data_IF_287717853951
#
_entry.id   IF_287717853951
#
_cell.length_a   1.000
_cell.length_b   1.000
_cell.length_c   1.000
_cell.angle_alpha   90.00
_cell.angle_beta   90.00
_cell.angle_gamma   90.00
#
_symmetry.space_group_name_H-M   'P 1'
#
loop_
_entity.id
_entity.type
_entity.pdbx_description
1 polymer ?
#
# COMPACT_ATOMS: atom_id res chain seq x y z
N UNK A 1 -68.03 25.85 -7.85
CA UNK A 1 -67.15 25.49 -9.34
C UNK A 1 -65.57 26.65 -8.35
N UNK A 2 -65.87 27.31 -7.72
CA UNK A 2 -64.49 28.26 -7.40
C UNK A 2 -63.25 27.28 -5.92
N UNK A 3 -63.99 26.72 -5.44
CA UNK A 3 -63.34 25.67 -4.21
C UNK A 3 -62.47 24.70 -4.70
N UNK A 4 -63.07 23.89 -5.90
CA UNK A 4 -61.67 22.98 -6.60
C UNK A 4 -60.58 23.28 -7.46
N UNK A 5 -60.42 25.11 -7.85
CA UNK A 5 -59.50 25.56 -8.82
C UNK A 5 -58.99 26.07 -7.89
N UNK A 6 -59.05 26.74 -6.75
CA UNK A 6 -57.79 26.58 -5.53
C UNK A 6 -57.03 25.57 -5.02
N UNK A 7 -57.76 24.65 -4.89
CA UNK A 7 -56.56 23.27 -4.52
C UNK A 7 -55.79 22.70 -5.70
N UNK A 8 -56.04 23.28 -7.40
CA UNK A 8 -55.55 22.87 -8.20
C UNK A 8 -54.19 24.01 -8.12
N UNK A 9 -54.32 24.86 -7.70
CA UNK A 9 -53.52 26.01 -7.98
C UNK A 9 -52.63 25.97 -6.73
N UNK A 10 -53.08 25.22 -5.68
CA UNK A 10 -52.19 25.03 -4.68
C UNK A 10 -51.00 24.21 -5.10
N UNK A 11 -51.49 22.96 -5.67
CA UNK A 11 -50.95 21.68 -6.12
C UNK A 11 -49.96 22.03 -7.13
N UNK A 12 -49.47 23.26 -7.88
CA UNK A 12 -48.92 23.53 -8.94
C UNK A 12 -48.04 24.39 -8.31
N UNK A 13 -47.95 25.60 -7.46
CA UNK A 13 -46.94 25.99 -6.43
C UNK A 13 -45.62 24.51 -6.01
N UNK A 14 -44.53 24.70 -6.84
CA UNK A 14 -43.39 24.15 -6.29
C UNK A 14 -43.19 24.38 -5.23
N UNK A 15 -43.48 23.02 -4.23
CA UNK A 15 -42.82 23.08 -3.05
C UNK A 15 -41.06 23.40 -3.45
N UNK A 16 -40.50 24.60 -3.80
CA UNK A 16 -38.95 24.48 -3.90
C UNK A 16 -38.97 24.67 -2.57
N UNK A 17 -38.71 23.78 -1.77
CA UNK A 17 -38.06 23.61 -0.88
C UNK A 17 -36.74 24.74 -0.57
N UNK A 18 -36.79 25.91 -0.23
CA UNK A 18 -35.52 26.87 -0.47
C UNK A 18 -34.89 26.76 0.80
N UNK A 19 -35.01 25.28 1.74
CA UNK A 19 -34.08 25.25 2.90
C UNK A 19 -33.06 24.30 2.21
N UNK A 20 -32.25 25.02 1.04
CA UNK A 20 -30.96 24.82 0.82
C UNK A 20 -30.24 25.58 1.77
N UNK A 21 -30.35 24.82 3.10
CA UNK A 21 -29.24 25.57 4.11
C UNK A 21 -28.01 24.57 3.21
N UNK A 22 -27.02 25.62 2.75
CA UNK A 22 -25.72 25.65 1.65
C UNK A 22 -24.40 24.50 2.51
N UNK A 23 -25.15 24.50 4.19
CA UNK A 23 -23.97 24.00 5.14
C UNK A 23 -23.85 22.55 5.22
N UNK A 24 -25.03 21.90 4.87
CA UNK A 24 -24.51 20.42 5.61
C UNK A 24 -23.89 19.07 3.98
N UNK A 25 -22.64 18.61 4.55
CA UNK A 25 -22.09 18.14 3.63
C UNK A 25 -23.12 16.56 3.05
N UNK A 26 -23.49 16.27 2.10
CA UNK A 26 -24.13 15.11 1.43
C UNK A 26 -23.70 14.00 1.91
N UNK A 27 -22.46 14.08 1.67
CA UNK A 27 -21.32 13.19 2.46
C UNK A 27 -19.49 13.40 2.43
N UNK A 28 -19.38 12.65 3.62
CA UNK A 28 -17.48 12.71 3.30
C UNK A 28 -17.19 11.86 2.07
N UNK A 29 -16.45 12.73 0.59
CA UNK A 29 -15.20 12.49 -0.04
C UNK A 29 -14.06 11.80 0.38
N UNK A 30 -14.07 10.16 0.66
CA UNK A 30 -12.76 9.55 0.79
C UNK A 30 -11.27 9.94 -0.04
N UNK A 31 -10.71 9.85 0.59
CA UNK A 31 -9.33 10.10 -0.11
C UNK A 31 -8.88 9.02 -0.99
N UNK A 32 -9.49 8.83 -2.13
CA UNK A 32 -9.01 7.52 -2.62
C UNK A 32 -7.88 7.08 -3.64
N UNK A 33 -7.28 8.80 -3.85
CA UNK A 33 -5.90 9.00 -4.62
C UNK A 33 -4.85 9.18 -4.01
N UNK A 34 -4.91 8.91 -2.56
CA UNK A 34 -3.39 9.08 -1.70
C UNK A 34 -2.58 8.08 -1.80
N UNK A 35 -1.95 7.60 -3.22
CA UNK A 35 -1.29 6.47 -3.91
C UNK A 35 -0.73 6.77 -5.04
N UNK A 36 0.84 6.29 -4.83
CA UNK A 36 1.73 6.62 -5.79
C UNK A 36 2.65 5.08 -5.71
N UNK A 37 3.65 5.08 -6.87
CA UNK A 37 4.36 3.69 -6.61
C UNK A 37 5.86 4.08 -8.01
N UNK A 38 6.68 3.54 -8.03
CA UNK A 38 7.93 3.44 -8.83
C UNK A 38 8.15 1.49 -9.08
N UNK A 39 9.18 1.65 -9.84
CA UNK A 39 10.41 0.28 -10.00
C UNK A 39 11.26 0.80 -10.03
N UNK A 40 12.08 0.25 -8.84
CA UNK A 40 13.71 0.63 -9.16
C UNK A 40 14.60 0.56 -9.90
N UNK A 41 15.20 1.20 -10.44
CA UNK A 41 15.74 0.55 -11.44
C UNK A 41 17.39 -0.33 -10.96
N UNK A 42 17.41 -0.85 -12.14
CA UNK A 42 19.27 -1.93 -11.97
C UNK A 42 18.20 -3.15 -12.73
N UNK A 43 19.32 -3.86 -12.43
CA UNK A 43 19.08 -5.59 -12.51
C UNK A 43 18.06 -5.98 -11.42
N UNK A 44 17.55 -6.68 -11.75
CA UNK A 44 16.38 -7.91 -10.63
C UNK A 44 17.37 -8.34 -9.85
N UNK A 45 18.17 -8.00 -8.93
CA UNK A 45 18.87 -8.56 -8.24
C UNK A 45 19.28 -7.83 -6.94
N UNK A 46 19.14 -9.09 -5.64
CA UNK A 46 18.94 -8.09 -4.89
C UNK A 46 19.68 -7.00 -4.53
N UNK A 47 21.50 -7.17 -4.31
CA UNK A 47 22.27 -5.88 -4.12
C UNK A 47 21.90 -4.98 -4.92
N UNK A 48 21.27 -5.00 -6.14
CA UNK A 48 21.46 -3.53 -7.15
C UNK A 48 19.98 -3.26 -6.92
N UNK A 49 18.70 -4.02 -6.78
CA UNK A 49 17.62 -3.28 -5.92
C UNK A 49 17.95 -2.44 -4.70
N UNK A 50 19.01 -3.34 -3.73
CA UNK A 50 19.18 -2.65 -2.41
C UNK A 50 20.03 -1.50 -2.32
N UNK A 51 20.45 -1.60 -3.77
CA UNK A 51 21.74 -0.20 -3.90
C UNK A 51 20.35 1.19 -4.05
N UNK A 52 19.59 0.68 -5.15
CA UNK A 52 18.83 1.67 -6.18
C UNK A 52 17.95 2.26 -4.77
N UNK A 53 17.11 1.71 -3.57
CA UNK A 53 16.15 1.48 -3.02
C UNK A 53 16.68 2.53 -1.80
N UNK A 54 17.96 1.96 -0.95
CA UNK A 54 18.96 2.63 -0.30
C UNK A 54 19.76 4.14 -0.77
N UNK A 55 19.72 4.18 -1.90
CA UNK A 55 20.62 5.47 -2.98
C UNK A 55 19.60 6.65 -2.41
N UNK A 56 20.56 7.68 -1.99
CA UNK A 56 20.21 9.48 -1.88
C UNK A 56 18.87 9.89 -2.38
N UNK A 57 19.05 9.88 -3.83
CA UNK A 57 18.16 9.95 -4.82
C UNK A 57 17.01 9.73 -4.33
N UNK A 58 16.45 8.14 -4.07
CA UNK A 58 15.20 7.66 -3.67
C UNK A 58 15.00 7.80 -2.57
N UNK A 59 15.78 8.38 -1.29
CA UNK A 59 15.83 8.67 -0.32
C UNK A 59 14.99 10.29 0.10
N UNK A 60 15.62 10.97 -1.41
CA UNK A 60 15.48 12.47 -1.06
C UNK A 60 13.80 12.40 -1.66
N UNK A 61 13.51 11.84 -2.83
CA UNK A 61 12.09 11.53 -3.69
C UNK A 61 11.20 11.18 -2.32
N UNK A 62 11.34 10.62 -1.71
CA UNK A 62 10.40 10.17 -0.58
C UNK A 62 10.48 10.70 0.37
N UNK A 63 11.32 11.91 1.16
CA UNK A 63 11.13 13.18 1.61
C UNK A 63 10.46 14.12 1.06
N UNK A 64 10.56 14.37 -0.75
CA UNK A 64 9.59 15.08 -1.44
C UNK A 64 7.89 14.71 -0.89
N UNK A 65 7.78 13.17 -1.32
CA UNK A 65 6.52 12.74 -1.08
C UNK A 65 6.20 12.94 0.38
N UNK A 66 6.42 12.76 1.18
CA UNK A 66 6.18 12.79 2.79
C UNK A 66 6.15 14.59 3.14
N UNK A 67 6.38 15.55 2.18
CA UNK A 67 7.07 17.00 2.46
C UNK A 67 5.40 16.84 1.88
N UNK A 68 4.66 16.30 1.31
CA UNK A 68 3.27 16.95 0.78
C UNK A 68 2.12 17.29 1.84
N UNK A 69 1.79 18.71 1.83
CA UNK A 69 0.63 18.62 3.05
C UNK A 69 -0.54 17.93 3.33
N UNK A 70 -1.18 17.75 4.70
CA UNK A 70 -1.89 16.75 4.52
C UNK A 70 -2.29 15.49 4.35
N UNK A 71 -1.04 14.67 4.39
CA UNK A 71 -0.83 13.63 3.66
C UNK A 71 -1.33 13.19 2.41
N UNK A 72 -0.89 14.13 1.19
CA UNK A 72 -1.66 13.90 0.24
C UNK A 72 -1.04 12.61 -0.58
N UNK A 73 -0.08 12.38 -0.27
CA UNK A 73 0.32 10.68 -0.31
C UNK A 73 0.94 10.02 0.97
N UNK A 74 0.08 8.45 1.20
CA UNK A 74 0.55 8.23 1.99
C UNK A 74 0.44 6.67 1.85
N UNK A 75 0.37 6.27 0.95
CA UNK A 75 0.92 4.77 0.15
C UNK A 75 1.99 4.72 -1.06
N UNK A 76 2.77 3.65 -0.94
CA UNK A 76 3.91 4.11 -2.06
C UNK A 76 3.95 2.33 -2.19
N UNK A 77 3.60 1.85 -3.88
CA UNK A 77 3.64 0.97 -4.75
C UNK A 77 5.00 0.52 -5.06
N UNK A 78 5.70 -0.81 -4.38
CA UNK A 78 6.99 -0.16 -4.94
C UNK A 78 7.22 -1.86 -5.31
N UNK A 79 7.76 -2.10 -6.65
CA UNK A 79 7.95 -3.41 -7.13
C UNK A 79 9.13 -3.72 -6.33
N UNK A 80 9.30 -4.90 -6.61
CA UNK A 80 10.03 -6.17 -6.41
C UNK A 80 10.90 -5.72 -4.78
N UNK A 81 9.97 -5.12 -4.14
CA UNK A 81 10.05 -4.94 -2.47
C UNK A 81 10.72 -5.86 -1.90
N UNK A 82 10.06 -7.03 -1.92
CA UNK A 82 10.48 -8.39 -1.06
C UNK A 82 11.92 -9.01 -1.19
N UNK A 83 12.20 -8.30 -2.90
CA UNK A 83 13.82 -8.87 -2.72
C UNK A 83 14.91 -8.15 -2.28
N UNK A 84 13.89 -7.55 -1.06
CA UNK A 84 15.50 -7.09 0.13
C UNK A 84 15.29 -8.11 0.66
N UNK A 85 13.83 -8.96 1.07
CA UNK A 85 14.32 -10.35 1.65
C UNK A 85 15.34 -11.12 1.41
N UNK A 86 16.22 -11.95 2.33
CA UNK A 86 17.20 -12.92 1.80
C UNK A 86 16.92 -14.04 2.15
N UNK A 87 17.31 -15.15 1.22
CA UNK A 87 16.92 -16.53 1.47
C UNK A 87 18.84 -16.97 2.59
N UNK A 88 18.35 -17.48 3.45
CA UNK A 88 19.59 -17.97 3.96
C UNK A 88 19.58 -19.56 3.89
N UNK A 89 18.91 -20.26 4.26
CA UNK A 89 19.05 -21.61 4.57
C UNK A 89 17.98 -22.02 4.45
N UNK A 90 17.92 -23.98 4.80
CA UNK A 90 16.61 -24.72 5.60
C UNK A 90 17.19 -25.25 6.73
N UNK A 91 16.02 -24.76 7.68
CA UNK A 91 16.40 -25.88 9.05
C UNK A 91 16.68 -27.26 8.47
N UNK A 92 16.85 -27.96 9.61
CA UNK A 92 17.14 -29.59 9.34
C UNK A 92 15.58 -30.00 9.36
N UNK A 93 15.08 -29.71 9.20
CA UNK A 93 13.03 -29.99 9.26
C UNK A 93 12.74 -29.41 7.95
N UNK A 94 13.90 -28.95 7.00
CA UNK A 94 13.41 -28.24 5.48
C UNK A 94 13.08 -26.88 4.99
N UNK A 95 12.18 -26.75 6.29
CA UNK A 95 11.99 -24.92 6.71
C UNK A 95 12.62 -23.65 5.75
N UNK A 96 12.27 -23.28 4.89
CA UNK A 96 13.48 -21.75 4.74
C UNK A 96 13.38 -20.85 5.63
N UNK A 97 14.81 -20.29 5.82
CA UNK A 97 14.71 -19.51 6.60
C UNK A 97 15.17 -18.21 6.36
N UNK A 98 14.59 -17.40 6.27
CA UNK A 98 14.81 -15.61 6.25
C UNK A 98 15.30 -14.68 6.32
N UNK A 99 16.10 -14.06 6.52
CA UNK A 99 16.55 -12.63 6.60
C UNK A 99 15.83 -11.58 6.03
N UNK A 100 15.05 -10.74 6.95
CA UNK A 100 13.97 -10.08 6.74
C UNK A 100 15.27 -8.59 7.20
N UNK A 101 15.89 -8.55 7.57
CA UNK A 101 16.68 -6.39 8.27
C UNK A 101 16.70 -5.58 7.10
N UNK A 102 16.93 -5.87 6.40
CA UNK A 102 17.03 -4.70 4.65
C UNK A 102 15.78 -4.37 4.70
N UNK A 103 14.44 -5.13 4.64
CA UNK A 103 13.44 -4.75 4.57
C UNK A 103 12.52 -4.03 5.58
N UNK A 104 13.13 -4.49 6.71
CA UNK A 104 12.44 -4.21 8.02
C UNK A 104 12.59 -2.63 8.38
N UNK A 105 13.95 -2.40 7.98
CA UNK A 105 14.91 -1.04 7.80
C UNK A 105 14.36 0.03 7.07
N UNK A 106 13.97 -0.39 5.41
CA UNK A 106 13.21 0.46 4.66
C UNK A 106 11.66 0.72 4.82
N UNK A 107 11.42 -0.24 5.36
CA UNK A 107 10.25 -0.19 6.10
C UNK A 107 9.29 0.52 7.30
N UNK A 108 10.65 0.76 8.40
CA UNK A 108 10.57 1.31 9.14
C UNK A 108 11.03 2.95 9.06
N UNK A 109 12.12 3.43 7.88
CA UNK A 109 12.57 4.67 7.40
C UNK A 109 10.79 5.03 6.69
N UNK A 110 10.30 4.32 5.87
CA UNK A 110 9.02 4.68 5.32
C UNK A 110 7.96 5.16 6.52
N UNK A 111 8.07 4.34 7.58
CA UNK A 111 6.75 4.72 8.29
C UNK A 111 7.41 5.95 9.10
N UNK A 112 8.74 6.15 9.38
CA UNK A 112 8.99 7.48 9.60
C UNK A 112 8.78 8.88 8.91
N UNK A 113 8.54 8.63 7.93
CA UNK A 113 7.95 9.51 7.28
C UNK A 113 6.64 9.57 6.62
N UNK A 114 5.84 8.62 7.41
CA UNK A 114 4.71 8.67 7.40
C UNK A 114 4.19 8.06 5.91
N UNK A 115 4.91 7.51 5.12
CA UNK A 115 4.66 6.49 3.94
C UNK A 115 4.42 5.14 4.66
N UNK A 116 3.58 4.72 3.76
CA UNK A 116 3.50 3.12 4.17
C UNK A 116 3.19 2.07 2.45
N UNK A 117 4.25 1.34 2.67
CA UNK A 117 4.50 0.58 1.36
C UNK A 117 3.06 -0.36 1.24
N UNK A 118 2.92 -0.51 -0.19
CA UNK A 118 1.90 -1.32 -0.87
C UNK A 118 2.97 -2.72 -1.06
N UNK A 119 2.65 -3.86 -0.51
CA UNK A 119 3.49 -4.77 -0.70
C UNK A 119 3.37 -5.66 -1.66
N UNK A 120 3.57 -5.51 -2.97
CA UNK A 120 3.38 -6.57 -4.04
C UNK A 120 4.10 -7.52 -3.99
N UNK A 121 3.84 -9.51 -3.75
CA UNK A 121 4.48 -10.22 -3.71
C UNK A 121 5.15 -10.52 -5.00
N UNK A 122 6.46 -9.54 -5.22
CA UNK A 122 7.39 -10.06 -6.28
C UNK A 122 8.42 -10.35 -5.64
N UNK A 123 9.31 -11.08 -6.22
CA UNK A 123 10.53 -11.67 -5.69
C UNK A 123 10.75 -12.86 -6.56
N UNK A 124 12.17 -13.36 -6.66
CA UNK A 124 12.67 -14.29 -7.41
C UNK A 124 13.57 -15.50 -5.56
N UNK A 125 13.40 -14.66 -4.56
CA UNK A 125 14.29 -14.80 -3.70
C UNK A 125 15.57 -15.51 -3.98
N UNK A 126 16.24 -14.38 -4.64
CA UNK A 126 17.96 -14.92 -4.86
C UNK A 126 17.40 -16.27 -5.85
N UNK A 127 16.87 -16.09 -7.16
CA UNK A 127 16.67 -17.32 -7.93
C UNK A 127 16.27 -19.18 -7.07
N UNK A 128 15.80 -19.11 -5.79
CA UNK A 128 15.47 -20.00 -5.21
C UNK A 128 14.24 -20.78 -5.61
N UNK A 129 13.58 -19.85 -6.36
CA UNK A 129 12.19 -20.03 -6.72
C UNK A 129 11.86 -20.93 -7.67
N UNK A 130 12.98 -20.79 -8.99
CA UNK A 130 13.36 -21.29 -10.15
C UNK A 130 13.87 -22.13 -9.65
N UNK A 131 14.95 -22.28 -8.93
CA UNK A 131 15.67 -23.53 -8.89
C UNK A 131 15.24 -24.81 -8.20
N UNK A 132 13.79 -24.51 -7.46
CA UNK A 132 13.51 -25.54 -7.10
C UNK A 132 12.41 -25.62 -7.05
N UNK A 133 11.40 -25.54 -8.46
CA UNK A 133 10.51 -25.99 -9.43
C UNK A 133 9.55 -26.74 -8.80
N UNK A 134 9.83 -27.55 -8.52
CA UNK A 134 9.02 -28.92 -7.92
C UNK A 134 8.51 -28.62 -6.57
N UNK A 135 8.58 -28.21 -5.86
CA UNK A 135 7.91 -26.92 -4.69
C UNK A 135 8.02 -25.35 -4.34
N UNK A 136 8.05 -24.90 -5.45
CA UNK A 136 7.84 -23.41 -5.58
C UNK A 136 6.60 -23.03 -5.00
N UNK A 137 5.34 -23.68 -4.95
CA UNK A 137 4.23 -23.31 -4.48
C UNK A 137 4.15 -23.71 -3.04
N UNK A 138 5.46 -24.20 -2.09
CA UNK A 138 5.21 -24.49 -0.59
C UNK A 138 6.42 -23.56 -0.28
N UNK A 139 7.12 -23.15 -0.90
CA UNK A 139 8.43 -21.95 -0.44
C UNK A 139 7.27 -20.74 -0.94
N UNK A 140 6.87 -20.65 -1.68
CA UNK A 140 5.87 -19.61 -1.65
C UNK A 140 4.65 -19.11 -0.68
N UNK A 141 3.40 -20.34 -0.54
CA UNK A 141 3.08 -19.86 0.21
C UNK A 141 3.74 -19.82 1.58
N UNK A 142 4.71 -20.41 2.19
CA UNK A 142 5.74 -20.43 3.62
C UNK A 142 6.09 -18.74 3.81
N UNK A 143 6.89 -18.26 2.43
CA UNK A 143 7.31 -16.94 2.42
C UNK A 143 5.96 -16.13 2.27
N UNK A 144 5.10 -16.18 1.74
CA UNK A 144 3.87 -15.11 2.03
C UNK A 144 2.95 -15.21 3.50
N UNK A 145 3.03 -16.25 3.93
CA UNK A 145 2.77 -16.22 5.45
C UNK A 145 3.79 -15.95 6.87
N UNK A 146 4.81 -15.67 6.16
CA UNK A 146 6.12 -15.12 6.97
C UNK A 146 6.32 -13.84 7.18
N UNK A 147 5.99 -12.99 5.74
CA UNK A 147 6.40 -11.76 5.41
C UNK A 147 4.75 -11.69 6.08
N UNK A 148 3.54 -11.38 5.90
CA UNK A 148 2.35 -11.16 6.26
C UNK A 148 2.53 -10.98 7.99
N UNK A 149 2.71 -12.02 8.34
CA UNK A 149 2.75 -12.63 10.15
C UNK A 149 3.38 -11.36 10.54
N UNK A 150 4.80 -11.34 10.14
CA UNK A 150 5.95 -10.31 10.75
C UNK A 150 5.16 -9.05 10.82
N UNK A 151 4.42 -8.53 9.72
CA UNK A 151 4.09 -7.03 9.30
C UNK A 151 2.80 -6.53 9.83
N UNK A 152 2.24 -7.67 10.09
CA UNK A 152 0.94 -7.62 10.97
C UNK A 152 1.53 -7.73 12.60
N UNK A 153 2.09 -8.24 13.10
CA UNK A 153 2.37 -8.19 14.66
C UNK A 153 3.21 -6.97 14.56
N UNK A 154 4.63 -6.82 13.77
CA UNK A 154 5.16 -4.94 14.02
C UNK A 154 4.15 -3.61 14.06
N UNK A 155 3.00 -3.88 13.46
CA UNK A 155 2.15 -2.85 13.02
C UNK A 155 0.64 -2.88 13.34
N UNK A 156 0.56 -3.41 14.27
CA UNK A 156 -1.00 -3.13 15.10
C UNK A 156 -1.97 -2.21 14.51
N UNK A 157 -1.65 -1.19 14.02
CA UNK A 157 -2.26 -0.11 13.79
C UNK A 157 -1.64 1.15 12.48
N UNK A 158 -0.88 0.11 12.05
CA UNK A 158 -0.07 0.81 10.67
C UNK A 158 -0.96 0.13 9.40
N UNK A 159 -0.97 1.54 8.55
CA UNK A 159 -1.56 1.23 7.25
C UNK A 159 -0.90 0.47 6.17
N UNK A 160 -0.45 -0.99 6.39
CA UNK A 160 0.23 -1.89 5.31
C UNK A 160 -0.53 -2.19 4.52
N UNK A 161 -0.67 -2.58 3.25
CA UNK A 161 -1.53 -3.09 2.19
C UNK A 161 -0.62 -3.96 1.30
N UNK A 162 -1.35 -5.05 1.28
CA UNK A 162 -0.85 -6.02 0.75
C UNK A 162 -1.62 -6.22 -0.86
N UNK A 163 -0.82 -6.27 -1.61
CA UNK A 163 -1.30 -6.30 -3.18
C UNK A 163 -0.92 -7.84 -4.04
#
# INVERSE_FOLDING_TARGET
MVASLVMYLAALIPLQNNSHIINEPYYQLPRFWTNTGFCPSGEIKRESLKSSLFSESVQMNLMHLAALPTGAITHIRIHWLLELVKFVQYTQAGVPVYDFSDLDEFILNLNDLGLYPVIEFMTDLDGILVSNSDIMNDIWEDFSYQVTKRYLSIYIHTYICFK
#
